data_IF_236345370109
#
_entry.id   IF_236345370109
#
_cell.length_a   1.000
_cell.length_b   1.000
_cell.length_c   1.000
_cell.angle_alpha   90.00
_cell.angle_beta   90.00
_cell.angle_gamma   90.00
#
_symmetry.space_group_name_H-M   'P 1'
#
loop_
_entity.id
_entity.type
_entity.pdbx_description
1 polymer ?
#
# COMPACT_ATOMS: atom_id res chain seq x y z
N UNK A 1 64.79 2.89 30.84
CA UNK A 1 65.32 1.83 31.80
C UNK A 1 67.06 1.85 32.22
N UNK A 2 67.39 1.43 33.11
CA UNK A 2 69.09 0.91 33.10
C UNK A 2 69.59 0.25 33.99
N UNK A 3 70.70 0.51 34.51
CA UNK A 3 71.68 -0.02 35.50
C UNK A 3 71.44 0.57 36.71
N UNK A 4 71.63 -0.55 37.40
CA UNK A 4 71.12 -0.19 39.16
C UNK A 4 69.73 0.02 39.91
N UNK A 5 68.94 -0.73 38.91
CA UNK A 5 67.24 -0.34 38.83
C UNK A 5 67.07 0.77 38.37
N UNK A 6 67.70 1.85 37.33
CA UNK A 6 67.47 3.32 36.83
C UNK A 6 66.17 3.04 36.47
N UNK A 7 65.23 3.96 37.06
CA UNK A 7 63.31 4.19 35.93
C UNK A 7 63.90 5.90 36.15
N UNK A 8 63.37 6.42 34.82
CA UNK A 8 63.22 7.43 34.80
C UNK A 8 61.58 7.52 33.31
N UNK A 9 60.95 8.84 33.98
CA UNK A 9 59.97 9.19 33.52
C UNK A 9 59.80 10.48 33.16
N UNK A 10 59.17 10.73 32.24
CA UNK A 10 59.01 12.59 31.47
C UNK A 10 57.80 12.31 30.65
N UNK A 11 56.96 13.80 31.38
CA UNK A 11 56.33 13.67 30.52
C UNK A 11 55.90 15.17 29.51
N UNK A 12 57.08 15.77 29.04
CA UNK A 12 57.96 16.39 28.00
C UNK A 12 58.62 16.29 26.87
N UNK A 13 59.55 14.85 27.52
CA UNK A 13 60.66 13.98 26.56
C UNK A 13 61.73 14.40 27.17
N UNK A 14 61.80 16.17 27.84
CA UNK A 14 63.25 16.69 28.18
C UNK A 14 63.75 17.06 29.49
N UNK A 15 62.30 17.01 30.22
CA UNK A 15 62.88 17.11 31.71
C UNK A 15 62.58 15.41 32.49
N UNK A 16 63.60 14.81 32.77
CA UNK A 16 63.54 13.51 33.30
C UNK A 16 63.22 13.47 35.16
N UNK A 17 62.38 12.76 35.34
CA UNK A 17 62.35 12.53 36.88
C UNK A 17 62.89 10.71 37.21
N UNK A 18 63.61 10.98 38.02
CA UNK A 18 63.55 9.60 38.77
C UNK A 18 62.68 9.32 39.15
N UNK A 19 62.76 7.70 38.93
CA UNK A 19 61.78 6.91 40.18
C UNK A 19 62.31 5.45 40.58
N UNK A 20 61.72 5.50 41.77
CA UNK A 20 62.10 4.21 42.56
C UNK A 20 61.43 2.97 41.86
N UNK A 21 62.49 1.92 41.61
CA UNK A 21 62.30 1.13 40.79
C UNK A 21 61.83 -0.42 42.32
N UNK A 22 62.41 -0.18 43.49
CA UNK A 22 62.73 -1.46 43.89
C UNK A 22 63.77 -2.23 43.95
N UNK A 23 64.67 -2.01 43.27
CA UNK A 23 65.63 -3.07 43.12
C UNK A 23 67.11 -2.67 42.68
N UNK A 24 67.86 -3.34 42.98
CA UNK A 24 69.29 -3.03 42.08
C UNK A 24 69.82 -3.83 41.16
N UNK A 25 68.95 -4.66 40.48
CA UNK A 25 68.84 -5.26 39.46
C UNK A 25 69.19 -4.51 38.15
N UNK A 26 70.09 -4.55 37.21
CA UNK A 26 69.97 -3.89 35.79
C UNK A 26 68.33 -4.01 35.21
N UNK A 27 67.89 -2.81 34.49
CA UNK A 27 66.99 -2.98 33.82
C UNK A 27 67.40 -3.00 32.27
N UNK A 28 67.25 -3.87 31.51
CA UNK A 28 67.60 -4.23 30.23
C UNK A 28 66.23 -3.66 28.77
N UNK A 29 65.33 -4.05 29.34
CA UNK A 29 63.88 -3.58 28.91
C UNK A 29 62.55 -3.26 29.17
N UNK A 30 61.60 -2.07 28.19
CA UNK A 30 60.58 -1.95 28.89
C UNK A 30 59.92 -1.69 27.74
N UNK A 31 58.28 -1.84 27.87
CA UNK A 31 57.34 -1.76 27.39
C UNK A 31 55.89 -1.19 27.87
N UNK A 32 55.21 -0.75 27.47
CA UNK A 32 53.72 0.06 27.48
C UNK A 32 52.70 -0.92 26.86
N UNK A 33 51.46 -1.80 27.57
CA UNK A 33 50.02 -2.06 27.12
C UNK A 33 49.26 -2.71 27.99
N UNK A 34 48.08 -2.22 28.00
CA UNK A 34 47.16 -2.72 28.45
C UNK A 34 47.28 -2.13 29.83
N UNK A 35 47.44 -0.97 29.35
CA UNK A 35 47.10 0.38 30.55
C UNK A 35 48.37 -0.14 31.62
N UNK A 36 49.32 -0.71 31.54
CA UNK A 36 50.40 -1.31 32.42
C UNK A 36 51.78 -0.86 31.51
N UNK A 37 52.67 -0.51 32.65
CA UNK A 37 54.11 -0.32 32.13
C UNK A 37 54.81 -1.83 32.74
N UNK A 38 55.50 -2.26 31.85
CA UNK A 38 56.44 -3.99 32.30
C UNK A 38 58.03 -3.73 31.84
N UNK A 39 58.60 -3.57 32.99
CA UNK A 39 60.39 -3.56 32.74
C UNK A 39 60.86 -4.97 33.16
N UNK A 40 62.21 -5.69 32.59
CA UNK A 40 62.51 -6.74 32.74
C UNK A 40 63.65 -6.57 32.55
N UNK A 41 64.28 -7.35 33.84
CA UNK A 41 66.32 -7.03 34.20
C UNK A 41 67.01 -8.26 34.54
N UNK A 42 68.22 -7.65 34.89
CA UNK A 42 69.00 -9.10 35.42
C UNK A 42 68.28 -9.99 36.83
N UNK A 43 68.44 -11.05 36.53
CA UNK A 43 67.88 -12.86 37.83
C UNK A 43 66.53 -12.43 37.84
N UNK A 44 66.34 -12.68 36.63
CA UNK A 44 64.86 -12.86 36.25
C UNK A 44 63.77 -11.53 36.67
N UNK A 45 64.13 -10.25 36.36
CA UNK A 45 63.38 -9.06 37.19
C UNK A 45 62.48 -8.78 36.81
N UNK A 46 61.25 -8.87 36.55
CA UNK A 46 60.06 -8.17 36.31
C UNK A 46 59.51 -6.96 37.17
N UNK A 47 59.17 -5.97 36.91
CA UNK A 47 58.37 -5.08 37.78
C UNK A 47 57.15 -4.27 36.71
N UNK A 48 55.79 -3.80 37.07
CA UNK A 48 54.66 -3.91 36.65
C UNK A 48 54.44 -2.33 37.12
N UNK A 49 53.90 -1.52 36.64
CA UNK A 49 53.38 0.08 37.27
C UNK A 49 52.25 0.42 36.30
N UNK A 50 50.97 1.20 37.19
CA UNK A 50 49.87 1.55 36.21
C UNK A 50 50.00 3.08 36.08
N UNK A 51 50.72 3.61 36.74
CA UNK A 51 51.07 5.04 36.51
C UNK A 51 52.53 5.34 36.46
N UNK A 52 53.02 4.37 36.08
CA UNK A 52 55.05 4.70 35.44
C UNK A 52 55.54 5.22 36.35
N UNK A 53 55.08 5.97 37.62
CA UNK A 53 55.78 5.96 39.24
C UNK A 53 55.83 5.35 40.54
N UNK A 54 54.75 4.20 40.53
CA UNK A 54 54.73 3.13 41.40
C UNK A 54 55.29 1.89 40.78
N UNK A 55 55.97 1.11 41.15
CA UNK A 55 56.58 0.04 40.50
C UNK A 55 56.16 -1.62 41.12
N UNK A 56 55.93 -2.41 41.12
CA UNK A 56 55.92 -3.37 41.71
C UNK A 56 56.52 -4.43 41.28
N UNK A 57 57.19 -5.61 42.07
CA UNK A 57 58.11 -6.77 41.64
C UNK A 57 57.04 -7.89 41.00
N UNK A 58 57.21 -9.03 40.28
CA UNK A 58 56.79 -9.61 39.68
C UNK A 58 57.57 -11.09 40.04
N UNK A 59 57.09 -12.44 40.00
CA UNK A 59 57.70 -13.55 39.98
C UNK A 59 57.97 -13.89 38.29
N UNK A 60 59.00 -14.34 38.08
CA UNK A 60 59.14 -15.01 36.49
C UNK A 60 59.51 -15.77 36.48
N UNK A 61 59.47 -16.65 36.99
CA UNK A 61 60.11 -18.21 37.56
C UNK A 61 61.12 -18.62 36.70
N UNK A 62 61.97 -17.79 36.72
CA UNK A 62 62.91 -18.09 35.68
C UNK A 62 64.37 -16.52 36.67
N UNK A 63 65.80 -17.17 36.89
CA UNK A 63 66.63 -16.23 37.25
C UNK A 63 67.48 -16.29 36.20
N UNK A 64 67.31 -16.40 34.69
CA UNK A 64 68.05 -15.96 33.68
C UNK A 64 67.77 -14.41 33.30
N UNK A 65 68.59 -14.18 33.05
CA UNK A 65 68.49 -12.55 32.40
C UNK A 65 67.21 -11.64 31.52
N UNK A 66 66.46 -11.17 31.47
CA UNK A 66 65.32 -10.85 30.46
C UNK A 66 66.08 -9.50 29.74
N UNK A 67 66.14 -9.56 28.19
CA UNK A 67 67.03 -8.51 28.29
C UNK A 67 65.84 -7.68 27.43
N UNK A 68 64.25 -8.42 27.13
CA UNK A 68 63.45 -8.10 25.48
C UNK A 68 62.04 -8.11 26.55
N UNK A 69 61.46 -6.99 26.64
CA UNK A 69 59.90 -7.65 27.01
C UNK A 69 59.12 -6.77 25.53
N UNK A 70 57.79 -7.37 25.10
CA UNK A 70 56.91 -6.66 23.92
C UNK A 70 55.59 -7.12 24.40
N UNK A 71 54.98 -6.10 23.95
CA UNK A 71 52.88 -6.09 24.27
C UNK A 71 52.70 -6.58 22.81
N UNK A 72 51.48 -7.25 22.78
CA UNK A 72 50.99 -7.85 21.68
C UNK A 72 49.58 -6.95 21.91
N UNK A 73 49.66 -5.84 20.72
CA UNK A 73 48.50 -5.33 20.89
C UNK A 73 47.33 -6.39 19.76
N UNK A 74 46.71 -7.00 20.34
CA UNK A 74 45.53 -7.56 19.83
C UNK A 74 44.34 -6.80 19.48
N UNK A 75 44.82 -6.20 18.44
CA UNK A 75 43.48 -5.44 17.26
C UNK A 75 42.07 -6.28 17.45
N UNK A 76 40.99 -5.88 17.73
CA UNK A 76 40.17 -6.70 17.95
C UNK A 76 39.83 -7.25 16.87
N UNK A 77 39.86 -7.84 15.37
CA UNK A 77 38.99 -8.12 14.36
C UNK A 77 37.46 -7.21 14.36
N UNK A 78 37.35 -6.90 12.59
CA UNK A 78 36.05 -6.43 12.60
C UNK A 78 35.19 -7.71 12.64
N UNK A 79 34.09 -7.53 13.46
CA UNK A 79 32.58 -8.23 13.24
C UNK A 79 32.35 -8.68 12.01
N UNK A 80 32.37 -9.99 11.38
CA UNK A 80 32.07 -10.35 9.93
C UNK A 80 30.13 -10.36 10.37
N UNK A 81 29.54 -10.94 8.69
CA UNK A 81 28.36 -11.15 8.53
C UNK A 81 27.68 -10.32 8.89
N UNK A 82 27.95 -8.94 9.01
CA UNK A 82 26.94 -8.26 9.52
C UNK A 82 25.68 -8.25 8.78
N UNK A 83 24.34 -8.51 9.23
CA UNK A 83 22.85 -8.48 8.74
C UNK A 83 22.05 -7.18 9.44
N UNK A 84 21.72 -6.82 8.63
CA UNK A 84 20.45 -5.51 9.21
C UNK A 84 18.88 -5.94 8.50
N UNK A 85 17.76 -6.06 9.40
CA UNK A 85 16.74 -6.56 8.81
C UNK A 85 15.30 -5.03 9.34
N UNK A 86 14.53 -5.01 8.60
CA UNK A 86 14.16 -3.36 9.20
C UNK A 86 12.45 -4.03 9.52
N UNK A 87 12.27 -3.49 10.22
CA UNK A 87 10.69 -3.88 10.54
C UNK A 87 9.93 -2.42 11.66
N UNK A 88 8.71 -2.30 11.29
CA UNK A 88 8.38 -0.65 11.52
C UNK A 88 9.04 -0.40 13.39
N UNK A 89 9.55 0.75 13.52
CA UNK A 89 10.17 1.68 14.53
C UNK A 89 11.27 0.78 14.89
N UNK A 90 11.77 -0.24 13.90
CA UNK A 90 13.24 -0.66 14.45
C UNK A 90 14.04 -1.54 13.27
N UNK A 91 15.52 -1.28 13.40
CA UNK A 91 16.37 -2.27 12.97
C UNK A 91 16.70 -3.55 13.78
N UNK A 92 16.95 -4.75 13.17
CA UNK A 92 17.52 -5.35 14.02
C UNK A 92 18.61 -6.30 13.25
N UNK A 93 19.60 -6.22 13.76
CA UNK A 93 21.47 -6.81 13.72
C UNK A 93 21.97 -7.91 14.25
N UNK A 94 22.39 -8.58 13.39
CA UNK A 94 23.08 -9.50 14.19
C UNK A 94 24.45 -10.05 13.01
N UNK A 95 25.37 -10.04 13.47
CA UNK A 95 26.77 -10.43 13.74
C UNK A 95 27.38 -11.74 14.11
N UNK A 96 28.58 -12.38 13.14
CA UNK A 96 29.58 -13.29 14.17
C UNK A 96 30.07 -12.60 15.34
N UNK A 97 30.21 -13.16 16.31
CA UNK A 97 30.83 -12.71 17.30
C UNK A 97 32.29 -12.88 17.24
N UNK A 98 33.17 -12.04 17.64
CA UNK A 98 34.59 -11.30 17.75
C UNK A 98 35.10 -12.58 18.97
N UNK A 99 36.11 -12.84 18.86
CA UNK A 99 37.09 -13.66 19.81
C UNK A 99 37.70 -12.72 20.91
N UNK A 100 37.57 -12.64 22.24
CA UNK A 100 37.84 -11.93 22.77
C UNK A 100 37.08 -10.32 22.94
N UNK A 101 36.40 -10.32 22.23
CA UNK A 101 35.40 -9.27 22.62
C UNK A 101 34.57 -9.44 23.71
N UNK A 102 34.35 -8.03 24.66
CA UNK A 102 33.37 -8.00 25.65
C UNK A 102 32.32 -7.27 25.48
N UNK A 103 31.99 -6.60 24.05
CA UNK A 103 30.74 -5.87 23.79
C UNK A 103 31.40 -5.34 22.69
N UNK A 104 30.68 -4.72 21.76
CA UNK A 104 29.90 -3.94 20.65
C UNK A 104 29.50 -2.36 20.78
N UNK A 105 30.39 -1.83 20.30
CA UNK A 105 29.72 -0.29 19.73
C UNK A 105 29.16 -0.41 18.56
N UNK A 106 27.68 -0.27 18.30
CA UNK A 106 27.17 -0.37 16.87
C UNK A 106 26.82 1.39 16.38
N UNK A 107 27.64 1.67 14.98
CA UNK A 107 27.27 3.43 14.62
C UNK A 107 26.22 3.49 13.58
N UNK A 108 25.63 4.62 13.81
CA UNK A 108 24.46 4.31 12.55
C UNK A 108 24.23 5.35 11.83
N UNK A 109 23.66 6.10 10.74
CA UNK A 109 23.34 7.12 10.51
C UNK A 109 22.31 6.83 9.47
N UNK A 110 21.63 7.46 8.98
CA UNK A 110 20.51 7.78 7.83
C UNK A 110 21.41 8.22 6.47
N UNK A 111 22.18 8.40 6.43
CA UNK A 111 22.76 8.37 5.18
C UNK A 111 24.09 7.50 4.72
N UNK A 112 24.83 7.51 3.72
CA UNK A 112 25.99 5.68 3.47
C UNK A 112 27.03 6.75 4.46
N UNK A 113 28.32 5.77 4.56
CA UNK A 113 29.50 6.12 4.88
C UNK A 113 29.52 6.64 6.16
N UNK A 114 28.82 4.82 7.25
CA UNK A 114 29.17 5.28 8.85
C UNK A 114 30.01 5.05 9.05
N UNK A 115 31.02 5.97 10.15
CA UNK A 115 32.16 5.58 10.45
C UNK A 115 31.95 6.17 11.95
N UNK A 116 33.53 5.91 12.92
CA UNK A 116 33.31 5.97 14.10
C UNK A 116 33.27 7.48 14.34
N UNK A 117 32.59 8.50 14.12
CA UNK A 117 32.02 9.70 14.21
C UNK A 117 30.80 9.80 13.99
N UNK A 118 30.08 8.65 13.48
CA UNK A 118 28.33 8.28 13.28
C UNK A 118 27.53 8.47 14.94
N UNK A 119 26.67 8.75 14.79
CA UNK A 119 26.12 7.90 16.55
C UNK A 119 26.29 6.58 16.45
N UNK A 120 26.60 6.62 17.50
CA UNK A 120 26.98 5.43 18.73
C UNK A 120 26.01 4.79 19.78
N UNK A 121 26.10 3.81 19.34
CA UNK A 121 25.21 2.69 20.93
C UNK A 121 26.23 1.72 21.25
N UNK A 122 26.04 1.94 22.68
CA UNK A 122 27.35 1.47 23.11
C UNK A 122 26.85 0.00 24.39
N UNK A 123 25.68 0.13 24.30
CA UNK A 123 24.76 -1.17 25.02
C UNK A 123 25.13 -1.96 24.38
N UNK A 124 25.83 -2.59 23.71
CA UNK A 124 25.79 -4.07 22.93
C UNK A 124 26.54 -5.06 23.48
N UNK A 125 26.03 -5.70 24.34
CA UNK A 125 26.92 -7.12 24.98
C UNK A 125 27.03 -8.34 24.06
N UNK A 126 26.39 -8.87 23.10
CA UNK A 126 26.32 -9.73 22.48
C UNK A 126 25.76 -9.66 20.80
N UNK A 127 25.99 -10.60 20.10
CA UNK A 127 26.36 -10.66 18.88
C UNK A 127 25.42 -10.07 17.72
N UNK A 128 24.54 -9.62 18.69
CA UNK A 128 22.95 -8.94 18.00
C UNK A 128 22.74 -7.98 18.80
N UNK A 129 21.60 -7.22 18.54
CA UNK A 129 21.25 -5.50 18.85
C UNK A 129 20.01 -5.19 17.88
N UNK A 130 19.29 -4.87 18.76
CA UNK A 130 17.54 -4.13 18.06
C UNK A 130 17.74 -2.24 18.23
N UNK A 131 17.41 -2.12 17.37
CA UNK A 131 17.82 -0.49 17.28
C UNK A 131 16.13 -0.18 16.98
N UNK A 132 15.98 0.19 18.14
CA UNK A 132 14.11 0.56 18.21
C UNK A 132 14.03 2.10 18.24
N UNK A 133 12.64 2.46 17.93
CA UNK A 133 12.32 4.22 18.05
C UNK A 133 12.65 4.74 17.20
N UNK A 134 12.68 4.48 15.93
CA UNK A 134 13.21 4.65 14.48
C UNK A 134 12.07 5.08 13.98
N UNK A 135 12.42 5.97 13.25
CA UNK A 135 10.95 6.78 12.16
C UNK A 135 10.86 5.67 10.91
N UNK A 136 9.66 5.19 10.69
CA UNK A 136 9.13 4.67 9.77
C UNK A 136 9.41 5.50 8.21
N UNK A 137 9.69 4.54 7.42
CA UNK A 137 10.12 4.89 5.99
C UNK A 137 11.18 5.26 5.73
N UNK A 138 12.10 4.83 6.36
CA UNK A 138 13.52 5.58 6.63
C UNK A 138 14.65 4.54 6.34
N UNK A 139 15.26 4.69 5.37
CA UNK A 139 16.58 3.83 5.41
C UNK A 139 17.92 4.43 6.76
N UNK A 140 18.53 3.00 7.04
CA UNK A 140 19.44 3.26 8.57
C UNK A 140 20.69 2.41 7.33
N UNK A 141 21.88 3.30 7.92
CA UNK A 141 22.81 2.33 7.77
C UNK A 141 23.76 1.92 8.76
N UNK A 142 24.79 0.96 8.71
CA UNK A 142 24.99 0.52 10.38
C UNK A 142 26.79 -0.45 10.20
N UNK A 143 27.12 0.17 11.04
CA UNK A 143 28.51 -0.86 11.15
C UNK A 143 29.07 -1.22 12.69
N UNK A 144 29.27 -1.84 12.83
CA UNK A 144 29.55 -2.75 14.09
C UNK A 144 31.54 -2.64 14.30
N UNK A 145 31.83 -1.82 15.48
CA UNK A 145 33.23 -2.44 15.86
C UNK A 145 32.93 -3.39 17.04
N UNK A 146 33.54 -4.28 17.62
CA UNK A 146 34.18 -4.84 18.89
C UNK A 146 34.80 -3.82 19.74
N UNK A 147 34.67 -4.28 21.20
CA UNK A 147 34.89 -3.59 22.35
C UNK A 147 35.86 -4.57 22.95
N UNK A 148 37.16 -4.40 23.50
CA UNK A 148 37.44 -5.40 24.64
C UNK A 148 37.71 -5.01 26.03
N UNK A 149 38.15 -5.40 26.62
CA UNK A 149 37.79 -5.32 28.24
C UNK A 149 37.87 -4.16 28.68
N UNK A 150 39.46 -3.40 28.16
CA UNK A 150 40.07 -2.19 28.36
C UNK A 150 39.31 -0.84 27.84
N UNK A 151 38.29 -1.44 27.11
CA UNK A 151 37.53 -0.64 26.40
C UNK A 151 37.93 -0.12 25.11
N UNK A 152 39.63 -0.57 24.07
CA UNK A 152 39.62 -0.51 23.32
C UNK A 152 38.29 -0.94 21.96
N UNK A 153 38.50 -0.15 20.91
CA UNK A 153 37.54 -0.59 19.46
C UNK A 153 38.93 -1.50 18.75
N UNK A 154 38.19 -2.21 17.98
CA UNK A 154 38.52 -2.52 17.07
C UNK A 154 38.16 -2.59 15.74
N UNK A 155 38.49 -3.05 14.71
CA UNK A 155 38.37 -2.24 13.34
C UNK A 155 36.65 -2.24 12.98
N UNK A 156 36.21 -1.76 12.37
CA UNK A 156 34.69 -1.13 11.81
C UNK A 156 34.40 -2.84 10.71
N UNK A 157 33.02 -3.05 10.96
CA UNK A 157 32.70 -4.04 9.97
C UNK A 157 32.36 -3.14 9.29
N UNK A 158 32.02 -4.20 7.44
CA UNK A 158 31.28 -3.63 6.17
C UNK A 158 30.31 -2.98 6.66
N UNK A 159 29.77 -1.92 5.90
CA UNK A 159 28.30 -1.56 5.83
C UNK A 159 27.29 -2.13 6.04
N UNK A 160 26.57 -2.27 6.28
CA UNK A 160 24.79 -2.49 5.88
C UNK A 160 24.00 -1.59 6.28
N UNK A 161 22.69 -1.75 5.60
CA UNK A 161 21.72 -0.79 5.46
C UNK A 161 20.45 -2.00 5.70
N UNK A 162 19.19 -1.37 6.63
CA UNK A 162 18.20 -1.50 6.17
C UNK A 162 16.96 -0.38 6.39
N UNK A 163 15.65 -0.96 5.25
CA UNK A 163 14.42 0.39 5.57
C UNK A 163 13.79 0.28 6.52
N UNK A 164 12.89 0.52 7.49
CA UNK A 164 11.75 0.63 7.94
C UNK A 164 10.76 0.81 7.13
N UNK A 165 9.72 -0.44 7.07
CA UNK A 165 8.66 -0.56 6.56
C UNK A 165 7.27 0.78 6.82
N UNK A 166 6.97 1.68 5.50
CA UNK A 166 5.74 2.40 5.75
C UNK A 166 4.76 1.23 7.00
N UNK A 167 4.05 1.92 7.48
CA UNK A 167 3.14 1.34 8.91
C UNK A 167 2.12 1.11 7.84
N UNK A 168 1.42 0.02 7.75
CA UNK A 168 -0.05 -0.34 6.77
C UNK A 168 -1.36 0.97 7.14
N UNK A 169 -2.05 1.58 5.87
CA UNK A 169 -2.79 2.06 6.33
C UNK A 169 -3.90 2.04 7.21
N UNK A 170 -4.43 2.66 7.92
CA UNK A 170 -5.50 2.31 9.10
C UNK A 170 -6.50 2.63 8.42
N UNK A 171 -7.88 2.08 8.81
CA UNK A 171 -9.23 2.38 8.42
C UNK A 171 -10.00 2.40 6.82
N UNK A 172 -8.96 1.63 6.25
CA UNK A 172 -9.56 1.11 5.08
C UNK A 172 -10.80 0.81 5.13
N UNK A 173 -11.74 1.43 4.25
CA UNK A 173 -13.32 1.54 3.66
C UNK A 173 -13.45 1.06 2.51
N UNK A 174 -14.57 0.79 2.32
CA UNK A 174 -15.00 0.69 0.71
C UNK A 174 -16.61 0.68 0.32
N UNK A 175 -16.89 1.33 -0.03
CA UNK A 175 -18.87 1.88 -0.28
C UNK A 175 -18.84 1.59 -2.03
N UNK A 176 -20.14 1.00 -2.49
CA UNK A 176 -20.12 0.96 -3.97
C UNK A 176 -21.30 1.39 -3.83
N UNK A 177 -21.68 2.58 -4.61
CA UNK A 177 -22.68 2.80 -5.27
C UNK A 177 -22.32 3.60 -7.21
N UNK A 178 -23.70 2.99 -7.88
CA UNK A 178 -23.55 3.43 -9.39
C UNK A 178 -22.35 3.02 -9.93
N UNK A 179 -21.76 2.17 -10.02
CA UNK A 179 -20.78 1.19 -11.05
C UNK A 179 -19.35 2.00 -10.50
N UNK A 180 -19.27 2.16 -8.83
CA UNK A 180 -18.30 2.88 -8.28
C UNK A 180 -17.71 2.51 -6.99
N UNK A 181 -17.00 2.37 -7.07
CA UNK A 181 -16.12 1.98 -5.20
C UNK A 181 -15.51 2.82 -4.82
N UNK A 182 -16.07 3.87 -3.83
CA UNK A 182 -15.06 5.29 -3.30
C UNK A 182 -14.59 4.81 -2.19
N UNK A 183 -13.15 4.53 -2.06
CA UNK A 183 -12.19 4.25 -0.80
C UNK A 183 -11.79 5.22 -0.35
N UNK A 184 -11.67 4.98 1.37
CA UNK A 184 -10.48 6.18 2.19
C UNK A 184 -10.18 5.13 3.40
N UNK A 185 -8.84 5.60 3.58
CA UNK A 185 -8.33 5.31 4.46
C UNK A 185 -7.88 6.30 4.80
N UNK A 186 -6.91 6.23 6.31
CA UNK A 186 -5.92 7.36 7.32
C UNK A 186 -5.08 7.44 6.24
N UNK A 187 -4.10 8.65 6.26
CA UNK A 187 -2.94 9.29 5.95
C UNK A 187 -1.89 8.83 6.95
N UNK A 188 -0.94 8.10 6.14
CA UNK A 188 0.13 7.44 6.57
C UNK A 188 1.35 8.75 6.91
N UNK A 189 2.33 9.00 7.55
CA UNK A 189 3.04 9.72 8.12
C UNK A 189 4.26 9.62 7.33
N UNK A 190 4.76 10.45 6.39
CA UNK A 190 6.00 10.07 5.45
C UNK A 190 5.63 9.26 4.27
N UNK A 191 4.91 8.86 3.95
CA UNK A 191 4.00 8.50 2.63
C UNK A 191 4.10 9.88 1.64
N UNK A 192 4.32 9.37 0.51
CA UNK A 192 4.43 10.45 -1.08
C UNK A 192 3.15 10.08 -1.36
N UNK A 193 2.23 8.74 -1.68
CA UNK A 193 1.39 7.96 -2.73
C UNK A 193 1.26 6.74 -1.97
N UNK A 194 0.15 6.22 -2.84
CA UNK A 194 -0.28 4.80 -1.93
C UNK A 194 -0.54 3.64 -3.44
N UNK A 195 -0.25 2.87 -3.25
CA UNK A 195 -1.09 1.97 -3.97
C UNK A 195 -1.99 0.98 -3.51
N UNK A 196 -3.30 0.91 -4.26
CA UNK A 196 -4.50 -0.04 -4.02
C UNK A 196 -3.97 -1.04 -5.19
N UNK A 197 -4.27 -2.48 -4.21
CA UNK A 197 -4.32 -3.67 -4.25
C UNK A 197 -6.09 -4.33 -4.37
N UNK A 198 -6.33 -4.86 -5.69
CA UNK A 198 -7.82 -5.13 -5.45
C UNK A 198 -8.22 -6.33 -6.54
N UNK A 199 -9.02 -7.07 -6.09
CA UNK A 199 -9.59 -8.43 -6.88
C UNK A 199 -11.58 -8.50 -6.52
N UNK A 200 -12.00 -8.91 -7.24
CA UNK A 200 -13.15 -9.56 -7.16
C UNK A 200 -13.33 -11.51 -6.65
N UNK A 201 -11.68 -11.55 -6.16
CA UNK A 201 -11.77 -13.17 -5.33
C UNK A 201 -11.54 -12.03 -4.05
N UNK A 202 -11.59 -13.29 -3.01
CA UNK A 202 -11.43 -12.73 -1.72
C UNK A 202 -9.72 -13.45 -1.14
N UNK A 203 -9.28 -12.99 -0.94
CA UNK A 203 -7.74 -13.59 -0.24
C UNK A 203 -6.63 -12.54 -1.10
N UNK A 204 -6.98 -11.20 -1.24
CA UNK A 204 -6.26 -10.33 -1.85
C UNK A 204 -4.66 -10.25 -1.18
N UNK A 205 -3.91 -9.87 -1.97
CA UNK A 205 -2.20 -9.69 -1.51
C UNK A 205 -1.97 -8.88 -2.88
N UNK A 206 -0.03 -8.38 -2.54
CA UNK A 206 0.61 -7.55 -3.32
C UNK A 206 0.76 -8.32 -4.86
N UNK A 207 0.23 -9.31 -5.02
CA UNK A 207 0.82 -9.76 -6.46
C UNK A 207 -0.74 -9.60 -7.30
N UNK A 208 -1.61 -9.00 -7.03
CA UNK A 208 -3.09 -8.37 -7.85
C UNK A 208 -3.18 -7.14 -8.09
N UNK A 209 -4.38 -6.90 -9.10
CA UNK A 209 -4.01 -5.58 -9.88
C UNK A 209 -4.10 -4.98 -9.10
N UNK A 210 -3.48 -3.69 -9.31
CA UNK A 210 -2.42 -2.41 -8.76
C UNK A 210 -3.12 -1.30 -9.35
N UNK A 211 -3.30 -0.25 -8.19
CA UNK A 211 -3.52 1.00 -8.91
C UNK A 211 -2.63 1.86 -8.19
N UNK A 212 -1.26 2.38 -8.90
CA UNK A 212 -0.26 3.22 -7.85
C UNK A 212 -0.47 4.82 -8.51
N UNK A 213 0.24 5.41 -7.36
CA UNK A 213 0.78 6.71 -7.82
C UNK A 213 -0.58 7.78 -7.50
N UNK A 214 -1.64 7.18 -6.19
CA UNK A 214 -2.29 7.68 -5.70
C UNK A 214 -1.79 9.07 -4.63
N UNK A 215 -2.04 10.16 -4.22
CA UNK A 215 -1.43 10.81 -3.69
C UNK A 215 -2.32 11.75 -2.34
N UNK A 216 -3.76 11.46 -2.64
CA UNK A 216 -4.77 11.46 -1.91
C UNK A 216 -4.69 10.33 -0.74
N UNK A 217 -5.87 10.21 0.24
CA UNK A 217 -6.39 9.45 1.20
C UNK A 217 -7.64 8.70 0.89
N UNK A 218 -7.83 9.33 -0.17
CA UNK A 218 -9.05 8.03 -1.42
C UNK A 218 -8.67 8.76 -2.38
N UNK A 219 -9.96 7.02 -2.81
CA UNK A 219 -9.49 6.80 -4.10
C UNK A 219 -11.13 6.25 -4.95
N UNK A 220 -11.64 7.04 -6.30
CA UNK A 220 -12.80 5.81 -6.36
C UNK A 220 -12.88 5.33 -7.49
N UNK A 221 -13.08 4.25 -7.58
CA UNK A 221 -12.46 3.13 -8.69
C UNK A 221 -14.02 3.27 -9.67
N UNK A 222 -13.25 3.34 -10.41
CA UNK A 222 -14.56 3.27 -11.82
C UNK A 222 -15.27 2.10 -12.77
N UNK A 223 -16.12 2.36 -13.46
CA UNK A 223 -16.29 1.17 -14.33
C UNK A 223 -16.33 -0.68 -13.52
N UNK A 224 -17.11 -0.55 -12.38
CA UNK A 224 -17.11 -1.62 -11.63
C UNK A 224 -18.00 -2.73 -12.31
N UNK A 225 -18.19 -3.80 -11.83
CA UNK A 225 -19.73 -5.01 -12.24
C UNK A 225 -20.87 -4.72 -11.28
N UNK A 226 -21.39 -3.81 -11.23
CA UNK A 226 -22.79 -3.85 -10.47
C UNK A 226 -23.10 -5.65 -9.94
N UNK A 227 -23.46 -5.64 -8.53
CA UNK A 227 -24.16 -7.08 -7.68
C UNK A 227 -22.77 -8.03 -7.69
N UNK A 228 -21.45 -7.57 -7.89
CA UNK A 228 -20.61 -8.10 -7.60
C UNK A 228 -19.57 -7.32 -6.37
N UNK A 229 -19.15 -8.57 -5.66
CA UNK A 229 -18.06 -8.09 -4.36
C UNK A 229 -16.83 -7.60 -4.83
N UNK A 230 -16.05 -7.01 -4.60
CA UNK A 230 -14.68 -6.26 -4.58
C UNK A 230 -14.21 -6.47 -3.56
N UNK A 231 -12.69 -6.35 -3.35
CA UNK A 231 -11.89 -6.50 -2.32
C UNK A 231 -10.96 -5.55 -2.20
N UNK A 232 -10.06 -4.96 -1.56
CA UNK A 232 -9.25 -3.92 -1.67
C UNK A 232 -8.30 -3.92 -0.46
N UNK A 233 -6.91 -4.26 -0.98
CA UNK A 233 -6.26 -3.46 0.55
C UNK A 233 -5.22 -2.26 -0.24
N UNK A 234 -4.57 -1.40 0.64
CA UNK A 234 -4.07 -0.07 0.50
C UNK A 234 -2.71 -0.34 0.92
N UNK A 235 -1.15 -0.04 0.56
CA UNK A 235 0.21 0.36 1.26
C UNK A 235 0.19 1.62 0.78
N UNK A 236 1.35 2.28 2.15
CA UNK A 236 1.65 3.60 1.95
C UNK A 236 3.18 3.26 0.95
N UNK A 237 3.68 4.90 0.08
CA UNK A 237 4.41 4.16 -0.70
C UNK A 237 5.28 5.67 -0.17
N UNK A 238 6.85 4.95 -0.28
CA UNK A 238 7.74 6.41 -0.28
C UNK A 238 8.85 5.95 -1.38
N UNK A 239 10.21 6.68 -1.09
CA UNK A 239 11.20 7.04 -1.51
C UNK A 239 12.12 5.50 -1.27
N UNK A 240 11.81 4.71 0.00
CA UNK A 240 12.30 3.94 0.81
C UNK A 240 11.61 2.64 0.49
N UNK A 241 10.41 2.97 -0.42
CA UNK A 241 9.91 1.36 -1.31
C UNK A 241 8.25 1.59 -0.45
N UNK A 242 7.66 0.48 -1.08
CA UNK A 242 6.30 0.18 -0.42
C UNK A 242 6.44 -0.44 0.49
N UNK A 243 5.01 -0.14 2.02
CA UNK A 243 4.87 -0.65 3.21
C UNK A 243 4.49 -1.65 3.34
N UNK A 244 3.50 -1.92 4.41
CA UNK A 244 2.83 -3.10 5.01
C UNK A 244 1.47 -2.76 4.34
N UNK A 245 0.81 -3.70 3.84
CA UNK A 245 -0.90 -3.68 3.18
C UNK A 245 -1.66 -3.56 4.79
N UNK A 246 -2.80 -2.68 4.22
CA UNK A 246 -4.16 -2.77 5.60
C UNK A 246 -4.23 -4.12 5.50
N UNK A 247 -5.27 -3.96 6.50
CA UNK A 247 -6.51 -4.41 6.42
C UNK A 247 -7.30 -4.79 5.24
N UNK A 248 -8.12 -5.91 4.43
CA UNK A 248 -8.93 -5.84 3.85
C UNK A 248 -9.83 -4.98 3.74
N UNK A 249 -10.44 -4.37 3.19
CA UNK A 249 -12.03 -3.82 2.72
C UNK A 249 -12.61 -4.32 1.71
N UNK A 250 -13.62 -4.68 1.81
CA UNK A 250 -14.71 -5.17 0.81
C UNK A 250 -16.36 -4.17 0.28
N UNK A 251 -16.46 -4.24 -0.84
CA UNK A 251 -18.03 -3.46 -0.99
C UNK A 251 -18.37 -4.11 -2.05
N UNK A 252 -19.85 -4.71 -1.62
CA UNK A 252 -21.36 -5.33 -2.64
C UNK A 252 -21.11 -4.31 -3.46
N UNK A 253 -21.62 -4.34 -4.47
CA UNK A 253 -21.82 -3.17 -5.85
C UNK A 253 -23.29 -3.39 -5.66
N UNK A 254 -23.94 -2.62 -5.62
CA UNK A 254 -25.48 -2.95 -5.91
C UNK A 254 -26.29 -3.54 -6.71
N UNK A 255 -26.68 -5.03 -6.40
CA UNK A 255 -27.14 -6.13 -6.78
C UNK A 255 -28.47 -5.63 -7.97
N UNK A 256 -28.81 -4.29 -8.36
CA UNK A 256 -30.16 -4.26 -9.46
C UNK A 256 -29.67 -4.28 -10.31
N UNK A 257 -28.30 -4.29 -11.31
CA UNK A 257 -28.28 -4.41 -12.61
C UNK A 257 -27.37 -5.99 -13.00
N UNK A 258 -27.31 -6.47 -14.21
CA UNK A 258 -26.39 -7.08 -14.92
C UNK A 258 -25.42 -6.72 -15.17
N UNK A 259 -25.57 -5.54 -15.79
CA UNK A 259 -24.69 -4.58 -16.93
C UNK A 259 -24.79 -3.81 -17.60
N UNK A 260 -23.80 -2.71 -17.91
CA UNK A 260 -23.97 -1.31 -18.62
C UNK A 260 -22.98 -1.55 -19.59
N UNK A 261 -23.78 -0.31 -20.52
CA UNK A 261 -23.21 -0.20 -21.78
C UNK A 261 -23.07 1.50 -22.40
N UNK A 262 -22.11 2.09 -22.80
CA UNK A 262 -22.53 3.44 -23.16
C UNK A 262 -22.71 3.67 -24.28
N UNK A 263 -23.60 4.75 -24.90
CA UNK A 263 -23.48 5.27 -26.20
C UNK A 263 -24.32 6.43 -25.90
N UNK A 264 -23.60 7.82 -27.39
CA UNK A 264 -23.70 8.91 -27.26
C UNK A 264 -23.80 9.46 -25.58
N UNK A 265 -22.79 9.47 -25.24
CA UNK A 265 -22.83 10.13 -23.54
C UNK A 265 -24.13 9.83 -22.34
N UNK A 266 -24.70 8.57 -23.17
CA UNK A 266 -25.27 7.97 -21.64
C UNK A 266 -24.82 6.83 -21.19
N UNK A 267 -25.53 6.30 -20.24
CA UNK A 267 -25.10 4.97 -19.77
C UNK A 267 -26.39 4.26 -19.73
N UNK A 268 -26.40 3.52 -20.08
CA UNK A 268 -27.59 2.46 -20.21
C UNK A 268 -26.93 0.95 -19.24
N UNK A 269 -28.48 0.31 -18.59
CA UNK A 269 -27.58 -0.79 -17.46
C UNK A 269 -28.96 -1.66 -17.90
N UNK A 270 -28.82 -3.04 -17.60
CA UNK A 270 -30.41 -3.62 -17.58
C UNK A 270 -30.55 -4.13 -16.02
N UNK A 271 -31.39 -4.27 -15.44
CA UNK A 271 -32.00 -5.02 -14.50
C UNK A 271 -31.33 -6.30 -13.89
N UNK A 272 -31.41 -6.83 -12.91
CA UNK A 272 -30.54 -8.20 -12.78
C UNK A 272 -31.12 -9.23 -13.07
N UNK A 273 -32.72 -9.34 -12.49
CA UNK A 273 -33.63 -10.21 -13.15
C UNK A 273 -34.70 -9.37 -13.76
N UNK A 274 -35.76 -10.20 -14.30
CA UNK A 274 -36.65 -9.81 -14.89
C UNK A 274 -37.93 -9.47 -13.65
N UNK A 275 -38.40 -8.23 -14.11
CA UNK A 275 -39.39 -8.04 -13.24
C UNK A 275 -40.93 -7.27 -13.30
N UNK A 276 -41.69 -6.61 -13.09
CA UNK A 276 -42.48 -5.66 -12.84
C UNK A 276 -41.97 -4.56 -13.15
N UNK A 277 -43.18 -3.64 -14.59
CA UNK A 277 -42.75 -2.14 -14.42
C UNK A 277 -42.01 -1.68 -13.48
N UNK A 278 -43.20 -1.59 -12.74
CA UNK A 278 -43.27 -0.59 -11.40
C UNK A 278 -41.44 -1.29 -10.37
N UNK A 279 -41.78 -2.32 -10.38
CA UNK A 279 -40.40 -2.66 -9.74
C UNK A 279 -38.79 -2.16 -10.69
N UNK A 280 -39.16 -2.48 -11.59
CA UNK A 280 -37.90 -1.71 -12.55
C UNK A 280 -37.89 -0.29 -12.41
N UNK A 281 -39.14 0.57 -12.62
CA UNK A 281 -38.97 1.78 -12.06
C UNK A 281 -38.22 2.15 -10.86
N UNK A 282 -38.96 1.35 -9.75
CA UNK A 282 -38.38 1.41 -8.57
C UNK A 282 -36.62 0.96 -8.21
N UNK A 283 -36.39 0.11 -9.31
CA UNK A 283 -35.31 0.05 -8.99
C UNK A 283 -33.76 0.87 -9.90
N UNK A 284 -34.52 1.23 -10.86
CA UNK A 284 -34.04 2.33 -11.76
C UNK A 284 -33.95 3.71 -10.80
N UNK A 285 -34.76 4.16 -10.40
CA UNK A 285 -34.65 5.08 -9.16
C UNK A 285 -33.64 5.00 -7.72
N UNK A 286 -33.77 3.64 -7.57
CA UNK A 286 -32.92 3.25 -6.45
C UNK A 286 -31.07 3.37 -6.91
N UNK A 287 -30.90 3.60 -8.14
CA UNK A 287 -30.17 3.47 -8.90
C UNK A 287 -29.25 4.71 -9.34
N UNK A 288 -30.32 6.07 -9.12
CA UNK A 288 -30.58 7.91 -9.40
C UNK A 288 -30.10 7.37 -11.13
N UNK A 289 -31.32 6.75 -11.83
CA UNK A 289 -31.49 6.53 -13.47
C UNK A 289 -32.99 6.36 -13.13
N UNK A 290 -33.75 6.18 -14.27
CA UNK A 290 -34.68 6.02 -14.81
C UNK A 290 -34.97 5.03 -16.25
N UNK A 291 -35.86 4.47 -16.52
CA UNK A 291 -36.11 3.30 -17.17
C UNK A 291 -36.02 4.12 -18.49
N UNK A 292 -35.15 3.61 -19.73
CA UNK A 292 -34.79 4.21 -20.63
C UNK A 292 -35.58 4.83 -21.92
N UNK A 293 -35.43 6.47 -21.78
CA UNK A 293 -36.03 7.27 -22.99
C UNK A 293 -35.62 6.21 -24.33
N UNK A 294 -36.18 6.71 -25.37
CA UNK A 294 -35.99 6.65 -27.02
C UNK A 294 -36.16 7.35 -28.00
N UNK A 295 -35.14 8.24 -27.95
CA UNK A 295 -34.85 9.72 -28.64
C UNK A 295 -34.43 9.42 -30.08
N UNK A 296 -34.10 8.42 -30.65
CA UNK A 296 -33.78 8.37 -32.09
C UNK A 296 -33.62 6.69 -32.75
N UNK A 297 -33.83 6.67 -33.91
CA UNK A 297 -33.94 4.85 -34.46
C UNK A 297 -32.83 4.32 -34.26
N UNK A 298 -31.25 5.32 -34.42
CA UNK A 298 -30.01 4.77 -33.70
C UNK A 298 -29.80 3.82 -32.22
N UNK A 299 -30.37 4.79 -31.63
CA UNK A 299 -30.54 4.30 -29.98
C UNK A 299 -31.65 3.17 -30.01
N UNK A 300 -32.69 3.29 -30.53
CA UNK A 300 -33.88 1.92 -30.45
C UNK A 300 -32.96 0.98 -30.58
N UNK A 301 -32.11 1.12 -32.21
CA UNK A 301 -31.48 -0.22 -32.76
C UNK A 301 -30.62 -0.38 -31.95
N UNK A 302 -29.75 0.59 -31.29
CA UNK A 302 -28.23 0.26 -30.39
C UNK A 302 -28.96 -0.53 -29.47
N UNK A 303 -30.00 0.09 -28.39
CA UNK A 303 -30.63 -1.06 -27.27
C UNK A 303 -31.39 -2.24 -27.54
N UNK A 304 -31.79 -2.55 -28.80
CA UNK A 304 -32.44 -3.38 -29.30
C UNK A 304 -31.43 -4.45 -30.10
N UNK A 305 -30.10 -4.30 -30.08
CA UNK A 305 -28.98 -5.03 -30.46
C UNK A 305 -27.79 -5.63 -29.25
N UNK A 306 -27.72 -4.81 -28.64
CA UNK A 306 -27.07 -4.75 -27.24
C UNK A 306 -27.82 -5.49 -26.02
N UNK A 307 -29.18 -4.92 -25.69
CA UNK A 307 -30.10 -5.59 -24.95
C UNK A 307 -30.94 -6.62 -25.18
N UNK A 308 -31.79 -6.28 -25.75
CA UNK A 308 -32.50 -7.30 -26.49
C UNK A 308 -31.77 -8.48 -27.11
N UNK A 309 -30.65 -8.70 -28.00
CA UNK A 309 -29.99 -9.45 -28.26
C UNK A 309 -28.95 -10.39 -27.48
N UNK A 310 -28.57 -9.67 -26.45
CA UNK A 310 -27.96 -10.67 -25.47
C UNK A 310 -28.67 -11.15 -24.55
N UNK A 311 -29.66 -10.40 -24.21
CA UNK A 311 -30.55 -11.16 -23.25
C UNK A 311 -32.23 -11.44 -23.22
N UNK A 312 -32.53 -11.50 -24.42
CA UNK A 312 -33.02 -13.00 -25.01
C UNK A 312 -34.34 -12.80 -24.62
N UNK A 313 -35.25 -11.32 -24.46
CA UNK A 313 -36.12 -11.11 -23.92
C UNK A 313 -37.20 -9.80 -23.99
N UNK A 314 -38.52 -9.91 -24.17
CA UNK A 314 -38.90 -8.33 -24.39
C UNK A 314 -37.91 -7.11 -23.22
N UNK A 315 -37.92 -6.43 -23.22
CA UNK A 315 -36.96 -5.13 -22.26
C UNK A 315 -38.12 -4.07 -22.25
N UNK A 316 -38.18 -4.15 -20.86
CA UNK A 316 -39.13 -2.41 -20.11
C UNK A 316 -38.19 -1.05 -20.81
N UNK A 317 -39.04 -0.38 -21.43
CA UNK A 317 -38.50 1.30 -21.67
C UNK A 317 -39.23 1.68 -21.17
N UNK A 318 -38.97 3.29 -20.40
CA UNK A 318 -39.78 4.24 -19.99
C UNK A 318 -40.84 4.52 -20.77
N UNK A 319 -41.65 4.07 -21.94
CA UNK A 319 -42.83 4.92 -22.13
C UNK A 319 -43.86 4.12 -21.29
N UNK A 320 -45.09 4.48 -20.92
CA UNK A 320 -46.27 4.30 -20.00
C UNK A 320 -47.18 5.26 -20.29
N UNK A 321 -48.58 4.48 -20.52
CA UNK A 321 -49.59 5.71 -19.26
C UNK A 321 -50.78 5.07 -18.68
N UNK A 322 -49.71 4.40 -17.83
CA UNK A 322 -50.36 4.60 -16.41
C UNK A 322 -51.26 5.29 -15.62
N UNK A 323 -51.13 6.74 -16.32
CA UNK A 323 -52.10 7.76 -15.43
C UNK A 323 -53.36 8.38 -16.05
N UNK A 324 -53.03 7.74 -17.77
CA UNK A 324 -54.41 8.18 -18.67
C UNK A 324 -53.99 7.43 -19.39
N UNK A 325 -54.98 6.23 -19.73
CA UNK A 325 -55.08 5.43 -20.98
C UNK A 325 -55.06 6.44 -22.46
N UNK A 326 -54.09 5.88 -23.05
CA UNK A 326 -53.16 6.24 -24.10
C UNK A 326 -52.72 7.64 -24.22
N UNK A 327 -52.51 7.91 -23.09
CA UNK A 327 -51.65 9.60 -22.97
C UNK A 327 -50.48 8.95 -22.52
N UNK A 328 -49.44 8.66 -23.53
CA UNK A 328 -47.74 7.90 -23.43
C UNK A 328 -46.88 9.11 -22.53
N UNK A 329 -46.18 8.95 -21.58
CA UNK A 329 -45.12 9.19 -20.91
C UNK A 329 -43.81 8.17 -20.76
N UNK A 330 -42.39 9.52 -20.38
CA UNK A 330 -41.46 8.94 -20.07
C UNK A 330 -41.49 8.69 -18.75
N UNK A 331 -40.93 7.86 -18.26
CA UNK A 331 -40.32 7.27 -16.81
C UNK A 331 -39.77 8.65 -15.95
N UNK A 332 -38.88 9.16 -16.93
CA UNK A 332 -38.76 10.51 -16.24
C UNK A 332 -39.32 11.61 -16.20
N UNK A 333 -41.05 11.43 -16.68
CA UNK A 333 -41.70 12.57 -17.00
C UNK A 333 -41.96 13.79 -18.43
N UNK A 334 -40.70 13.45 -18.76
CA UNK A 334 -41.21 13.65 -20.39
C UNK A 334 -42.14 13.39 -21.09
N UNK A 335 -42.66 14.32 -22.31
CA UNK A 335 -44.25 13.94 -22.71
C UNK A 335 -43.81 15.02 -23.86
N UNK A 336 -44.33 13.66 -24.92
CA UNK A 336 -43.90 14.04 -26.69
C UNK A 336 -43.95 15.39 -26.91
N UNK A 337 -43.20 15.87 -28.03
CA UNK A 337 -43.24 17.17 -28.56
C UNK A 337 -42.04 18.22 -27.65
N UNK A 338 -41.31 17.68 -26.49
CA UNK A 338 -40.26 18.62 -26.13
C UNK A 338 -39.26 18.22 -26.74
N UNK A 339 -38.42 19.68 -26.89
CA UNK A 339 -36.62 19.78 -27.44
C UNK A 339 -36.83 19.48 -28.68
N UNK A 340 -37.19 19.23 -29.81
CA UNK A 340 -37.57 18.86 -31.28
C UNK A 340 -36.02 17.81 -31.69
N UNK A 341 -36.20 16.75 -30.85
CA UNK A 341 -35.82 15.38 -30.80
C UNK A 341 -37.10 14.64 -31.21
N UNK A 342 -37.20 13.53 -31.98
CA UNK A 342 -38.69 12.88 -31.81
C UNK A 342 -38.98 11.98 -31.18
N UNK A 343 -39.52 12.56 -29.79
CA UNK A 343 -39.84 11.90 -28.94
C UNK A 343 -41.59 11.09 -28.78
N UNK A 344 -42.07 11.93 -29.94
CA UNK A 344 -43.41 11.49 -30.43
C UNK A 344 -43.54 10.07 -30.52
N UNK A 345 -44.27 9.66 -28.86
CA UNK A 345 -44.68 8.28 -28.09
C UNK A 345 -46.29 7.82 -29.12
N UNK A 346 -47.02 8.99 -29.15
CA UNK A 346 -48.12 9.00 -30.03
C UNK A 346 -48.15 9.75 -31.26
N UNK A 347 -48.72 9.79 -32.29
CA UNK A 347 -49.45 10.34 -33.29
C UNK A 347 -50.28 11.18 -33.81
N UNK A 348 -50.66 11.90 -34.49
CA UNK A 348 -51.65 12.81 -34.23
C UNK A 348 -53.24 12.07 -34.06
N UNK A 349 -53.79 13.10 -33.21
CA UNK A 349 -55.08 12.64 -32.74
C UNK A 349 -55.46 11.53 -31.46
N UNK A 350 -54.26 11.06 -30.07
CA UNK A 350 -54.44 10.61 -29.42
C UNK A 350 -54.80 9.24 -29.54
N UNK A 351 -53.85 8.50 -29.43
CA UNK A 351 -52.70 7.28 -29.86
C UNK A 351 -54.22 6.13 -29.63
N UNK A 352 -55.18 6.44 -30.47
CA UNK A 352 -56.30 5.13 -30.96
C UNK A 352 -55.37 3.61 -31.87
N UNK A 353 -54.63 3.79 -33.07
CA UNK A 353 -53.61 2.73 -33.18
C UNK A 353 -52.19 3.73 -33.71
N UNK A 354 -51.30 3.83 -33.30
CA UNK A 354 -50.63 4.99 -33.42
C UNK A 354 -49.65 4.70 -34.62
N UNK A 355 -49.50 5.56 -34.97
CA UNK A 355 -48.81 5.96 -36.28
C UNK A 355 -47.44 6.46 -36.12
N UNK A 356 -47.07 6.57 -35.06
CA UNK A 356 -45.58 7.36 -34.33
C UNK A 356 -44.69 6.58 -35.15
N UNK A 357 -43.96 7.52 -35.89
CA UNK A 357 -42.36 7.56 -36.80
C UNK A 357 -41.27 8.10 -36.01
N UNK A 358 -40.57 7.40 -36.30
CA UNK A 358 -39.02 8.25 -35.94
C UNK A 358 -39.00 9.30 -36.99
N UNK A 359 -37.84 10.17 -36.89
CA UNK A 359 -37.39 11.36 -37.86
C UNK A 359 -37.77 10.72 -39.33
N UNK A 360 -37.63 9.96 -40.15
CA UNK A 360 -37.35 9.92 -41.00
C UNK A 360 -39.25 9.57 -41.78
N UNK A 361 -39.98 9.61 -40.90
CA UNK A 361 -41.56 9.75 -41.27
C UNK A 361 -42.06 8.59 -41.98
N UNK A 362 -41.29 7.18 -41.57
CA UNK A 362 -41.46 5.91 -42.59
C UNK A 362 -41.41 4.92 -41.80
N UNK A 363 -40.37 5.05 -40.61
CA UNK A 363 -40.32 3.92 -39.77
C UNK A 363 -41.14 4.33 -38.58
N UNK A 364 -41.81 3.13 -38.40
CA UNK A 364 -42.95 3.11 -37.10
C UNK A 364 -42.03 3.05 -35.82
N UNK A 365 -42.62 3.61 -34.68
CA UNK A 365 -42.28 2.89 -33.02
C UNK A 365 -42.96 2.10 -32.62
N UNK A 366 -44.05 2.00 -32.55
CA UNK A 366 -44.92 0.72 -32.23
C UNK A 366 -45.13 -0.67 -33.38
N UNK A 367 -45.37 -1.53 -32.40
CA UNK A 367 -45.82 -2.65 -33.58
C UNK A 367 -47.21 -2.79 -34.42
N UNK A 368 -47.70 -3.61 -35.72
CA UNK A 368 -48.49 -3.65 -36.04
C UNK A 368 -49.87 -4.25 -34.87
N UNK A 369 -51.04 -2.41 -35.15
CA UNK A 369 -52.27 -2.58 -34.03
C UNK A 369 -51.44 -2.13 -32.64
N UNK A 370 -50.67 -1.40 -32.59
CA UNK A 370 -49.62 -0.77 -31.16
C UNK A 370 -49.63 0.71 -31.02
N UNK A 371 -49.90 1.09 -29.68
CA UNK A 371 -51.01 0.76 -28.99
C UNK A 371 -52.10 0.59 -29.21
N UNK A 372 -52.90 -0.89 -28.85
CA UNK A 372 -53.75 -1.72 -29.10
C UNK A 372 -54.63 -1.31 -27.82
N UNK A 373 -56.00 -1.35 -27.76
CA UNK A 373 -56.76 -1.15 -26.86
C UNK A 373 -57.77 0.16 -26.15
N UNK A 374 -57.25 1.13 -26.43
CA UNK A 374 -57.65 2.69 -26.15
C UNK A 374 -59.28 2.45 -25.85
N UNK A 375 -59.87 1.71 -26.45
CA UNK A 375 -61.96 1.71 -26.33
C UNK A 375 -62.59 0.73 -25.55
N UNK A 376 -62.01 -0.41 -24.93
CA UNK A 376 -62.22 -1.62 -24.33
C UNK A 376 -62.24 -1.44 -23.04
N UNK A 377 -61.38 -0.80 -22.44
CA UNK A 377 -61.59 -0.54 -21.15
C UNK A 377 -61.15 -1.79 -20.18
N UNK A 378 -59.58 -2.01 -20.58
CA UNK A 378 -59.17 -3.27 -20.10
C UNK A 378 -57.95 -2.08 -19.72
N UNK A 379 -57.70 -1.88 -18.20
CA UNK A 379 -56.69 -1.76 -17.89
C UNK A 379 -55.21 -2.72 -17.72
N UNK A 380 -54.75 -3.13 -18.92
CA UNK A 380 -54.25 -4.27 -18.96
C UNK A 380 -52.99 -3.92 -19.05
N UNK A 381 -52.80 -3.17 -20.19
CA UNK A 381 -51.37 -3.27 -20.83
C UNK A 381 -51.30 -1.28 -21.21
N UNK A 382 -50.41 -1.14 -20.30
CA UNK A 382 -50.08 0.59 -20.02
C UNK A 382 -48.47 0.81 -20.35
N UNK A 383 -47.83 -0.20 -20.41
CA UNK A 383 -46.08 -0.67 -20.62
C UNK A 383 -45.20 -0.71 -21.87
N UNK A 384 -44.62 0.27 -22.07
CA UNK A 384 -43.79 -0.18 -23.13
C UNK A 384 -42.92 -0.95 -23.12
N UNK A 385 -42.17 -1.99 -23.97
CA UNK A 385 -41.30 -2.69 -24.19
C UNK A 385 -40.51 -2.62 -25.59
N UNK A 386 -39.15 -3.17 -26.02
CA UNK A 386 -38.76 -3.53 -27.17
C UNK A 386 -39.36 -4.76 -26.86
N UNK A 387 -39.54 -5.52 -27.97
CA UNK A 387 -40.37 -7.11 -28.38
C UNK A 387 -39.53 -7.79 -29.41
N UNK A 388 -38.82 -7.15 -30.19
CA UNK A 388 -37.96 -8.39 -30.88
C UNK A 388 -36.94 -7.51 -31.69
N UNK A 389 -36.16 -7.88 -32.55
CA UNK A 389 -34.81 -7.46 -32.75
C UNK A 389 -34.77 -6.84 -34.39
N UNK A 390 -36.25 -6.24 -34.47
CA UNK A 390 -36.23 -5.09 -35.27
C UNK A 390 -36.89 -3.81 -34.56
N UNK A 391 -36.85 -3.91 -33.28
CA UNK A 391 -36.40 -2.59 -32.32
C UNK A 391 -38.12 -2.05 -32.02
N UNK A 392 -39.20 -3.09 -32.56
CA UNK A 392 -40.69 -2.47 -32.65
C UNK A 392 -40.91 -2.46 -31.41
N UNK A 393 -41.61 -1.37 -30.93
CA UNK A 393 -42.23 -1.22 -29.43
C UNK A 393 -43.79 -2.60 -29.26
N UNK A 394 -43.88 -3.04 -28.05
CA UNK A 394 -45.39 -3.15 -27.58
C UNK A 394 -46.21 -2.45 -26.45
N UNK A 395 -47.09 -2.45 -26.26
CA UNK A 395 -47.94 -2.10 -25.12
C UNK A 395 -47.96 -3.77 -24.56
N UNK A 396 -47.88 -3.40 -23.06
CA UNK A 396 -48.07 -4.99 -22.43
C UNK A 396 -48.49 -4.59 -21.26
N UNK A 397 -48.94 -5.52 -20.62
CA UNK A 397 -49.44 -5.93 -18.73
C UNK A 397 -48.25 -5.82 -18.24
N UNK A 398 -48.19 -3.97 -17.13
CA UNK A 398 -47.43 -3.89 -16.85
C UNK A 398 -47.00 -4.83 -15.58
N UNK A 399 -47.80 -5.91 -14.76
CA UNK A 399 -47.14 -7.48 -14.36
C UNK A 399 -46.58 -8.09 -15.08
N UNK A 400 -46.24 -8.08 -16.28
CA UNK A 400 -45.35 -9.17 -16.62
C UNK A 400 -44.31 -8.49 -16.19
N UNK A 401 -43.30 -9.99 -16.40
CA UNK A 401 -41.75 -9.73 -15.68
C UNK A 401 -41.05 -9.64 -16.50
N UNK A 402 -40.39 -8.39 -17.28
CA UNK A 402 -39.45 -8.51 -18.12
C UNK A 402 -37.96 -7.58 -17.76
N UNK A 403 -37.32 -7.76 -18.33
CA UNK A 403 -36.03 -7.05 -17.81
C UNK A 403 -35.29 -5.21 -17.69
N UNK A 404 -35.84 -4.59 -17.03
CA UNK A 404 -35.66 -3.28 -17.38
C UNK A 404 -34.41 -2.85 -18.00
N UNK A 405 -34.65 -1.87 -18.92
CA UNK A 405 -33.16 -0.85 -19.43
C UNK A 405 -33.46 0.27 -18.45
N UNK A 406 -32.56 0.59 -17.74
CA UNK A 406 -32.17 2.00 -16.91
C UNK A 406 -31.16 2.81 -17.84
N UNK A 407 -31.64 3.68 -18.16
CA UNK A 407 -30.67 5.11 -18.28
C UNK A 407 -30.33 6.37 -16.80
N UNK A 408 -28.84 6.02 -17.66
CA UNK A 408 -28.02 7.40 -16.58
C UNK A 408 -27.34 8.61 -17.49
N UNK A 409 -27.91 10.06 -16.99
CA UNK A 409 -27.44 10.66 -17.63
C UNK A 409 -26.55 11.89 -16.86
#
# INVERSE_FOLDING_TARGET
VGNSGTILTSSDGTTWTSRTSGTTNNLYGVTYGNSTFVTVGDSGTILTSSDGTTWTSRTSGTTNNLYGVTTTTTTLLAPSSLTATGAAGQVTLDWTAVSSARGYTVYWDNATGVSSSSTAITSAITDNYTHSGLDNGTTYYYKVAAIDSAGTLGALSSEVNAATPLPAPDNLSASGANNTITLTWNSVSGATSYTLYWDNVSGIDSSDTAITSITNDNYTHSNMDNGSTYYYKVAAVNSSGTGTLSSVASALLSANIQGSQNYNAHTYAITSSAMTFANAKAAAAALGGYLTTINTLAENTFLTTRFYGTYGNAIWIGANDLNSEGTWVWDNGTTSGDDNLTDNLCGSNGCPISDATWADNSTRKWNSNEPNDWNNGDPGEDCANITNSNGYWNDLPCSNSLYGVIEFD
#
